data_IF_845356026880
#
_entry.id   IF_845356026880
#
_cell.length_a   1.000
_cell.length_b   1.000
_cell.length_c   1.000
_cell.angle_alpha   90.00
_cell.angle_beta   90.00
_cell.angle_gamma   90.00
#
_symmetry.space_group_name_H-M   'P 1'
#
loop_
_entity.id
_entity.type
_entity.pdbx_description
1 polymer ?
#
# COMPACT_ATOMS: atom_id res chain seq x y z
N UNK A 1 -12.84 -22.18 -14.27
CA UNK A 1 -11.43 -21.32 -14.24
C UNK A 1 -10.72 -21.75 -14.86
N UNK A 2 -10.34 -20.35 -15.77
CA UNK A 2 -9.53 -20.40 -16.74
C UNK A 2 -8.04 -19.76 -16.08
N UNK A 3 -7.02 -20.51 -15.92
CA UNK A 3 -5.30 -20.16 -15.51
C UNK A 3 -5.45 -19.29 -16.61
N UNK A 4 -5.21 -17.60 -16.18
CA UNK A 4 -5.18 -16.25 -17.79
C UNK A 4 -3.86 -17.03 -17.44
N UNK A 5 -2.70 -16.99 -18.26
CA UNK A 5 -1.58 -17.75 -18.43
C UNK A 5 -0.40 -16.70 -18.24
N UNK A 6 0.16 -16.57 -17.11
CA UNK A 6 0.70 -15.52 -16.39
C UNK A 6 1.17 -14.68 -17.30
N UNK A 7 1.45 -13.42 -17.21
CA UNK A 7 1.39 -12.32 -18.43
C UNK A 7 3.39 -12.53 -19.07
N UNK A 8 3.52 -13.31 -20.36
CA UNK A 8 5.10 -13.64 -20.28
C UNK A 8 5.25 -11.91 -21.40
N UNK A 9 4.43 -11.37 -20.90
CA UNK A 9 4.81 -9.43 -21.32
C UNK A 9 4.85 -9.29 -20.06
N UNK A 10 6.23 -8.11 -20.33
CA UNK A 10 6.65 -7.72 -18.90
C UNK A 10 5.72 -6.06 -18.80
N UNK A 11 5.06 -5.80 -19.84
CA UNK A 11 3.87 -4.87 -19.51
C UNK A 11 2.66 -5.22 -18.67
N UNK A 12 2.01 -6.33 -18.91
CA UNK A 12 1.18 -6.65 -18.08
C UNK A 12 1.69 -6.92 -16.58
N UNK A 13 2.78 -7.54 -16.57
CA UNK A 13 3.39 -8.05 -15.08
C UNK A 13 3.66 -6.58 -14.63
N UNK A 14 3.90 -5.43 -14.68
CA UNK A 14 4.36 -3.99 -14.07
C UNK A 14 2.42 -4.20 -13.72
N UNK A 15 1.92 -3.98 -15.05
CA UNK A 15 0.34 -3.99 -14.33
C UNK A 15 -0.16 -4.46 -12.92
N UNK A 16 0.29 -5.76 -12.81
CA UNK A 16 0.15 -6.58 -11.81
C UNK A 16 0.54 -6.15 -10.98
N UNK A 17 1.89 -6.26 -10.78
CA UNK A 17 2.36 -5.26 -9.47
C UNK A 17 2.08 -4.04 -8.81
N UNK A 18 1.85 -3.21 -9.47
CA UNK A 18 1.15 -1.64 -9.39
C UNK A 18 -0.39 -2.29 -8.85
N UNK A 19 -1.32 -3.22 -9.17
CA UNK A 19 -2.44 -3.71 -8.32
C UNK A 19 -2.21 -4.21 -7.28
N UNK A 20 -1.53 -5.28 -7.14
CA UNK A 20 -0.98 -5.84 -5.86
C UNK A 20 -0.23 -4.87 -4.73
N UNK A 21 0.46 -3.59 -5.14
CA UNK A 21 1.02 -2.39 -4.40
C UNK A 21 0.09 -1.34 -3.76
N UNK A 22 -0.71 -1.24 -4.57
CA UNK A 22 -2.16 -0.37 -4.50
C UNK A 22 -2.65 -1.15 -3.56
N UNK A 23 -3.90 -2.42 -3.23
CA UNK A 23 -3.92 -3.01 -2.71
C UNK A 23 -3.50 -3.55 -1.22
N UNK A 24 -2.47 -3.53 -1.48
CA UNK A 24 -1.19 -3.39 -0.29
C UNK A 24 -1.55 -2.60 0.66
N UNK A 25 -1.16 -1.17 -0.08
CA UNK A 25 -1.64 0.07 0.53
C UNK A 25 -2.72 0.65 1.01
N UNK A 26 -3.63 0.14 0.43
CA UNK A 26 -5.49 0.40 0.86
C UNK A 26 -5.89 -0.38 2.11
N UNK A 27 -5.09 -1.41 2.66
CA UNK A 27 -5.38 -2.83 3.37
C UNK A 27 -4.36 -2.16 4.12
N UNK A 28 -3.01 -1.31 4.31
CA UNK A 28 -2.29 -0.77 5.22
C UNK A 28 -2.82 0.37 5.85
N UNK A 29 -3.19 1.15 5.03
CA UNK A 29 -4.18 2.86 5.46
C UNK A 29 -5.46 2.59 6.13
N UNK A 30 -6.08 1.39 5.59
CA UNK A 30 -7.56 1.12 6.10
C UNK A 30 -7.46 0.67 7.49
N UNK A 31 -6.44 -0.55 7.94
CA UNK A 31 -6.09 -1.26 8.90
C UNK A 31 -5.24 -0.31 9.90
N UNK A 32 -4.27 0.96 9.35
CA UNK A 32 -3.85 2.04 10.09
C UNK A 32 -4.84 2.73 10.95
N UNK A 33 -5.86 3.18 10.15
CA UNK A 33 -6.92 4.19 10.45
C UNK A 33 -8.04 2.84 11.39
N UNK A 34 -8.31 2.10 11.02
CA UNK A 34 -9.46 0.82 11.80
C UNK A 34 -8.60 0.70 13.16
N UNK A 35 -7.24 0.33 13.30
CA UNK A 35 -6.91 -0.22 14.56
C UNK A 35 -6.68 1.22 15.23
N UNK A 36 -6.27 2.49 15.13
CA UNK A 36 -6.31 4.22 15.33
C UNK A 36 -7.50 4.30 16.08
N UNK A 37 -8.49 4.12 15.30
CA UNK A 37 -9.85 4.71 15.84
C UNK A 37 -10.22 3.45 16.99
N UNK A 38 -10.40 2.17 16.77
CA UNK A 38 -10.36 0.84 17.73
C UNK A 38 -9.34 1.29 19.28
N UNK A 39 -8.64 1.18 19.04
CA UNK A 39 -7.68 1.92 20.23
C UNK A 39 -7.92 3.36 20.64
N UNK A 40 -8.26 4.45 20.00
CA UNK A 40 -8.86 5.86 20.79
C UNK A 40 -9.61 5.48 21.36
N UNK A 41 -10.88 4.88 20.64
CA UNK A 41 -11.99 4.81 21.57
C UNK A 41 -12.01 4.31 22.67
N UNK A 42 -11.13 3.18 22.83
CA UNK A 42 -10.57 1.96 24.31
C UNK A 42 -10.21 2.97 24.98
N UNK A 43 -9.41 3.92 24.54
CA UNK A 43 -8.29 4.64 25.72
C UNK A 43 -8.82 5.81 25.94
N UNK A 44 -8.66 6.26 27.35
CA UNK A 44 -8.43 7.75 27.83
C UNK A 44 -7.66 9.14 27.03
N UNK A 45 -7.29 8.71 25.86
CA UNK A 45 -6.05 9.70 25.13
C UNK A 45 -6.45 9.15 23.41
N UNK A 46 -7.53 9.42 23.37
CA UNK A 46 -8.27 9.19 21.73
C UNK A 46 -7.51 9.50 20.79
N UNK A 47 -6.58 11.35 21.03
CA UNK A 47 -5.88 11.63 20.49
C UNK A 47 -4.04 11.24 20.00
N UNK A 48 -3.65 10.94 21.36
CA UNK A 48 -2.63 10.17 20.86
C UNK A 48 -2.55 8.90 20.47
N UNK A 49 -3.46 8.56 20.08
CA UNK A 49 -4.02 6.56 19.55
C UNK A 49 -3.99 7.25 18.46
N UNK A 50 -4.66 7.96 17.74
CA UNK A 50 -5.27 8.89 16.16
C UNK A 50 -3.86 9.06 15.93
N UNK A 51 -3.24 10.10 16.18
CA UNK A 51 -1.65 10.23 15.91
C UNK A 51 -0.55 8.87 16.10
N UNK A 52 -0.89 8.34 16.56
CA UNK A 52 0.09 6.58 16.05
C UNK A 52 -0.23 6.33 14.74
N UNK A 53 -1.88 6.23 15.10
CA UNK A 53 -2.46 5.65 13.49
C UNK A 53 -2.17 5.86 12.57
N UNK A 54 -2.24 7.20 12.38
CA UNK A 54 -1.85 8.15 11.15
C UNK A 54 -0.73 8.15 10.56
N UNK A 55 0.36 8.10 11.70
CA UNK A 55 1.84 7.85 11.64
C UNK A 55 2.17 6.31 10.67
N UNK A 56 1.51 5.50 11.52
CA UNK A 56 1.43 4.03 10.64
C UNK A 56 0.79 3.94 9.41
N UNK A 57 -0.43 5.04 8.94
CA UNK A 57 -0.94 4.61 7.97
C UNK A 57 -0.19 5.35 7.00
N UNK A 58 0.52 6.24 6.97
CA UNK A 58 1.13 7.43 6.32
C UNK A 58 2.75 6.50 5.94
N UNK A 59 3.22 6.39 7.23
CA UNK A 59 4.33 5.31 7.08
C UNK A 59 4.04 4.05 5.81
N UNK A 60 3.17 3.20 6.20
CA UNK A 60 3.00 2.00 5.41
C UNK A 60 2.15 2.32 3.97
N UNK A 61 1.86 3.77 3.61
CA UNK A 61 1.06 4.20 2.32
C UNK A 61 2.42 4.75 2.41
N UNK A 62 3.19 5.70 2.30
CA UNK A 62 4.62 5.74 1.50
C UNK A 62 5.07 4.94 1.31
N UNK A 63 5.72 4.11 2.00
CA UNK A 63 6.48 2.88 1.98
C UNK A 63 5.95 1.88 0.29
N UNK A 64 4.66 1.72 0.31
CA UNK A 64 4.21 1.08 -0.88
C UNK A 64 3.81 2.38 -1.93
N UNK A 65 3.88 3.48 -2.25
CA UNK A 65 3.89 4.18 -2.77
C UNK A 65 5.01 4.63 -3.44
N UNK A 66 6.27 4.39 -2.61
CA UNK A 66 8.02 4.56 -3.16
C UNK A 66 8.02 3.05 -4.32
N UNK A 67 7.58 2.48 -3.93
CA UNK A 67 7.73 0.77 -4.56
C UNK A 67 7.01 1.13 -6.26
N UNK A 68 5.85 1.48 -6.29
CA UNK A 68 5.14 2.09 -7.39
C UNK A 68 5.76 3.04 -7.64
N UNK A 69 6.41 4.02 -7.17
CA UNK A 69 7.66 5.02 -8.15
C UNK A 69 8.23 4.53 -8.45
N UNK A 70 9.19 3.14 -8.28
CA UNK A 70 10.10 2.81 -8.67
C UNK A 70 9.77 1.79 -9.71
N UNK A 71 8.64 0.82 -9.48
CA UNK A 71 8.38 -0.18 -11.07
C UNK A 71 7.59 0.76 -12.09
N UNK A 72 7.29 2.40 -11.66
CA UNK A 72 6.84 3.31 -12.86
C UNK A 72 7.92 4.37 -13.29
N UNK A 73 8.94 4.84 -12.66
CA UNK A 73 10.05 5.51 -12.83
C UNK A 73 11.58 4.83 -13.71
N UNK A 74 11.16 3.71 -13.05
CA UNK A 74 11.90 2.24 -13.99
C UNK A 74 12.00 2.60 -15.07
N UNK A 75 11.74 3.71 -15.73
CA UNK A 75 12.42 4.38 -17.27
C UNK A 75 13.75 3.03 -17.53
N UNK A 76 13.22 2.31 -18.83
CA UNK A 76 14.11 1.96 -19.44
C UNK A 76 15.43 2.86 -19.69
N UNK A 77 16.21 3.51 -19.03
CA UNK A 77 17.52 3.92 -19.20
C UNK A 77 18.71 2.78 -18.99
N UNK A 78 18.32 1.81 -20.04
CA UNK A 78 18.82 0.20 -20.09
C UNK A 78 18.77 -0.30 -21.35
N UNK A 79 18.40 0.94 -22.32
CA UNK A 79 19.06 0.50 -23.58
C UNK A 79 20.36 0.92 -23.91
#
# INVERSE_FOLDING_TARGET
>A
MTMQQRPNNPIAQRKQQVRKHSRNAVVCVAGGIGVGVVLGVLSANFWAWMLIGAIVAVAGGGYNWLKIQKIVNENHNQY
#
